data_IF_844664253414
#
_entry.id   IF_844664253414
#
_cell.length_a   1.000
_cell.length_b   1.000
_cell.length_c   1.000
_cell.angle_alpha   90.00
_cell.angle_beta   90.00
_cell.angle_gamma   90.00
#
_symmetry.space_group_name_H-M   'P 1'
#
loop_
_entity.id
_entity.type
_entity.pdbx_description
1 polymer ?
#
# COMPACT_ATOMS: atom_id res chain seq x y z
N UNK A 1 -9.19 12.16 -21.37
CA UNK A 1 -7.68 12.95 -20.93
C UNK A 1 -7.70 14.04 -19.10
N UNK A 2 -8.60 14.73 -19.49
CA UNK A 2 -9.29 15.51 -18.28
C UNK A 2 -9.07 14.29 -16.92
N UNK A 3 -9.96 13.67 -17.44
CA UNK A 3 -10.16 12.36 -16.23
C UNK A 3 -9.26 12.08 -15.54
N UNK A 4 -8.16 11.66 -16.52
CA UNK A 4 -7.19 11.05 -16.00
C UNK A 4 -6.19 11.90 -15.29
N UNK A 5 -6.14 13.21 -15.82
CA UNK A 5 -4.69 14.19 -15.51
C UNK A 5 -5.66 14.22 -14.40
N UNK A 6 -6.89 14.99 -13.57
CA UNK A 6 -7.31 14.61 -12.59
C UNK A 6 -7.56 14.02 -11.09
N UNK A 7 -7.13 12.52 -11.91
CA UNK A 7 -6.98 11.26 -11.30
C UNK A 7 -5.88 11.39 -10.74
N UNK A 8 -4.59 11.59 -11.80
CA UNK A 8 -3.18 12.27 -11.13
C UNK A 8 -3.05 13.03 -10.19
N UNK A 9 -3.45 14.57 -10.21
CA UNK A 9 -3.57 15.32 -9.87
C UNK A 9 -4.06 15.39 -8.19
N UNK A 10 -4.81 14.73 -7.95
CA UNK A 10 -5.22 13.57 -7.02
C UNK A 10 -4.38 13.07 -5.94
N UNK A 11 -3.80 12.18 -6.47
CA UNK A 11 -2.98 11.00 -6.23
C UNK A 11 -1.72 12.33 -6.19
N UNK A 12 -1.16 12.82 -6.42
CA UNK A 12 0.04 13.79 -6.44
C UNK A 12 -0.27 14.33 -5.07
N UNK A 13 -1.29 15.40 -4.78
CA UNK A 13 -1.56 16.22 -3.80
C UNK A 13 -1.43 15.02 -2.38
N UNK A 14 -2.23 14.10 -2.51
CA UNK A 14 -1.95 13.21 -1.26
C UNK A 14 -0.20 12.84 -1.18
N UNK A 15 0.36 12.35 -2.22
CA UNK A 15 1.76 12.02 -2.26
C UNK A 15 2.42 13.05 -1.18
N UNK A 16 2.12 14.57 -1.77
CA UNK A 16 2.95 15.96 -1.42
C UNK A 16 2.40 16.22 0.45
N UNK A 17 1.05 16.06 0.59
CA UNK A 17 0.44 16.70 2.02
C UNK A 17 1.43 15.21 3.12
N UNK A 18 0.97 14.08 2.62
CA UNK A 18 1.81 12.69 3.52
C UNK A 18 3.48 13.12 3.73
N UNK A 19 4.36 13.62 2.75
CA UNK A 19 5.26 13.79 2.58
C UNK A 19 5.42 15.12 3.54
N UNK A 20 5.13 16.20 3.27
CA UNK A 20 5.35 17.52 4.11
C UNK A 20 4.79 17.56 5.51
N UNK A 21 3.72 16.86 6.07
CA UNK A 21 3.27 16.30 6.85
C UNK A 21 4.08 15.70 7.98
N UNK A 22 4.76 14.08 7.07
CA UNK A 22 5.91 13.68 7.89
C UNK A 22 7.33 14.61 8.51
N UNK A 23 7.31 15.47 7.38
CA UNK A 23 8.59 15.72 7.58
C UNK A 23 8.26 16.96 8.96
N UNK A 24 7.20 17.33 9.29
CA UNK A 24 7.10 17.86 10.30
C UNK A 24 6.91 17.84 12.18
N UNK A 25 5.75 16.45 11.44
CA UNK A 25 5.48 15.17 12.52
C UNK A 25 5.44 14.47 12.19
N UNK A 26 6.99 13.01 12.78
CA UNK A 26 6.95 12.07 12.18
C UNK A 26 6.06 10.78 12.24
N UNK A 27 5.41 11.28 13.77
CA UNK A 27 3.90 10.32 14.37
C UNK A 27 2.95 10.71 13.86
N UNK A 28 2.37 12.02 13.30
CA UNK A 28 1.46 12.29 12.52
C UNK A 28 1.23 11.98 11.26
N UNK A 29 3.00 11.74 10.56
CA UNK A 29 2.68 11.93 9.41
C UNK A 29 2.62 9.89 8.65
N UNK A 30 3.12 8.89 9.90
CA UNK A 30 3.01 7.81 9.82
C UNK A 30 1.54 7.41 10.32
N UNK A 31 0.34 8.29 10.74
CA UNK A 31 -0.73 7.93 10.66
C UNK A 31 -1.77 7.90 9.45
N UNK A 32 -1.15 9.16 8.99
CA UNK A 32 -2.12 9.63 7.49
C UNK A 32 -1.23 8.95 6.64
N UNK A 33 0.15 7.80 6.60
CA UNK A 33 0.37 7.03 5.63
C UNK A 33 -0.06 5.92 6.11
N UNK A 34 -0.60 5.52 7.13
CA UNK A 34 -1.06 3.75 7.03
C UNK A 34 -2.43 4.13 6.94
N UNK A 35 -3.44 4.89 6.77
CA UNK A 35 -4.70 5.02 5.79
C UNK A 35 -4.62 4.61 4.65
N UNK A 36 -5.00 3.79 4.35
CA UNK A 36 -5.26 3.43 3.23
C UNK A 36 -5.96 4.26 2.17
N UNK A 37 -5.40 5.48 1.63
CA UNK A 37 -6.21 6.60 0.93
C UNK A 37 -6.19 6.42 -0.37
N UNK A 38 -4.95 5.84 -1.10
CA UNK A 38 -4.54 5.04 -2.29
C UNK A 38 -5.44 3.93 -2.71
N UNK A 39 -5.64 3.02 -1.65
CA UNK A 39 -7.10 2.35 -2.00
C UNK A 39 -8.37 2.38 -1.60
N UNK A 40 -8.46 3.46 -0.97
CA UNK A 40 -9.91 3.78 -0.86
C UNK A 40 -10.65 4.91 -2.02
N UNK A 41 -9.33 5.90 -2.48
CA UNK A 41 -9.27 6.55 -3.92
C UNK A 41 -9.77 5.25 -5.12
N UNK A 42 -8.84 4.61 -5.21
CA UNK A 42 -9.06 3.38 -5.90
C UNK A 42 -10.56 2.63 -6.11
N UNK A 43 -11.25 2.39 -4.32
CA UNK A 43 -12.58 1.89 -4.85
C UNK A 43 -13.45 2.77 -4.78
N UNK A 44 -13.06 4.53 -4.79
CA UNK A 44 -14.44 5.23 -5.61
C UNK A 44 -14.20 5.61 -6.53
N UNK A 45 -13.09 5.38 -7.48
CA UNK A 45 -12.98 5.37 -9.01
C UNK A 45 -13.20 3.87 -9.52
N UNK A 46 -13.27 3.28 -9.00
CA UNK A 46 -13.97 1.61 -9.34
C UNK A 46 -15.56 1.48 -9.11
N UNK A 47 -15.87 2.09 -8.43
CA UNK A 47 -17.09 1.93 -7.87
C UNK A 47 -17.77 2.49 -8.79
N UNK A 48 -17.50 4.15 -8.71
CA UNK A 48 -17.69 5.07 -9.83
C UNK A 48 -17.96 4.73 -11.36
N UNK A 49 -16.55 3.80 -12.02
CA UNK A 49 -16.63 3.68 -13.17
C UNK A 49 -17.65 2.12 -13.39
N UNK A 50 -18.09 1.12 -12.39
CA UNK A 50 -18.21 0.01 -12.97
C UNK A 50 -19.44 0.06 -11.67
N UNK A 51 -20.02 0.15 -10.64
CA UNK A 51 -20.96 0.18 -9.71
C UNK A 51 -21.41 -1.35 -9.56
N UNK A 52 -20.42 -2.09 -9.71
CA UNK A 52 -20.05 -3.69 -9.56
C UNK A 52 -20.21 -4.29 -8.02
N UNK A 53 -20.89 -4.36 -7.07
CA UNK A 53 -20.95 -4.78 -5.99
C UNK A 53 -19.95 -5.75 -5.49
N UNK A 54 -19.97 -7.06 -6.72
CA UNK A 54 -19.19 -8.20 -6.06
C UNK A 54 -18.00 -8.25 -6.51
N UNK A 55 -17.67 -7.19 -7.83
CA UNK A 55 -16.64 -6.92 -7.96
C UNK A 55 -15.32 -5.98 -7.07
N UNK A 56 -16.60 -5.06 -6.50
CA UNK A 56 -15.85 -4.25 -5.30
C UNK A 56 -15.63 -5.04 -4.58
N UNK A 57 -16.94 -5.76 -3.75
CA UNK A 57 -16.36 -7.24 -2.74
C UNK A 57 -15.05 -7.41 -2.70
N UNK A 58 -15.11 -8.46 -4.13
CA UNK A 58 -13.55 -9.18 -4.57
C UNK A 58 -12.17 -7.76 -4.42
N UNK A 59 -12.24 -6.96 -4.70
CA UNK A 59 -11.60 -5.66 -4.72
C UNK A 59 -10.58 -5.67 -3.28
N UNK A 60 -11.90 -5.63 -2.61
CA UNK A 60 -11.67 -5.05 -1.05
C UNK A 60 -11.13 -6.57 -0.54
N UNK A 61 -11.26 -7.11 -0.41
CA UNK A 61 -11.28 -8.64 -0.33
C UNK A 61 -9.39 -8.74 -0.45
N UNK A 62 -9.46 -8.56 -1.65
CA UNK A 62 -7.81 -8.79 -2.25
C UNK A 62 -7.15 -7.90 -1.23
N UNK A 63 -7.50 -6.79 -1.71
CA UNK A 63 -6.58 -5.49 -0.87
C UNK A 63 -6.21 -6.23 0.18
N UNK A 64 -7.19 -6.52 1.46
CA UNK A 64 -7.15 -6.93 2.64
C UNK A 64 -5.86 -8.21 3.05
N UNK A 65 -5.83 -8.92 1.97
CA UNK A 65 -4.90 -10.25 2.03
C UNK A 65 -3.31 -9.88 1.32
N UNK A 66 -3.52 -8.84 0.36
CA UNK A 66 -2.18 -8.22 0.08
C UNK A 66 -1.67 -7.03 1.09
N UNK A 67 -1.93 -6.63 2.21
CA UNK A 67 -2.30 -5.83 2.76
C UNK A 67 -0.82 -6.75 3.91
N UNK A 68 -1.22 -7.96 4.13
CA UNK A 68 -0.47 -8.13 5.05
C UNK A 68 0.77 -8.79 5.13
N UNK A 69 0.82 -9.30 3.68
CA UNK A 69 2.29 -9.70 3.59
C UNK A 69 3.34 -7.91 3.45
N UNK A 70 2.86 -7.23 3.09
CA UNK A 70 3.13 -6.23 3.52
C UNK A 70 3.58 -5.37 4.54
N UNK A 71 2.79 -5.86 5.75
CA UNK A 71 3.52 -5.28 6.84
C UNK A 71 4.92 -5.89 7.43
N UNK A 72 5.47 -6.46 7.26
CA UNK A 72 6.59 -6.77 7.93
C UNK A 72 8.08 -6.20 7.66
N UNK A 73 8.06 -5.86 6.21
CA UNK A 73 8.74 -4.41 5.71
C UNK A 73 8.51 -3.74 6.75
N UNK A 74 7.85 -2.76 7.36
CA UNK A 74 7.73 -1.38 8.63
C UNK A 74 8.18 -2.13 9.44
N UNK A 75 8.43 -3.30 9.90
CA UNK A 75 9.78 -3.14 11.01
C UNK A 75 10.95 -4.05 10.91
N UNK A 76 10.66 -4.35 9.45
CA UNK A 76 12.33 -4.78 8.94
C UNK A 76 13.13 -3.41 8.96
N UNK A 77 12.37 -2.43 7.75
CA UNK A 77 12.87 -1.06 7.09
C UNK A 77 13.54 -0.80 8.63
N UNK A 78 12.98 -0.39 10.06
CA UNK A 78 13.63 0.75 10.95
C UNK A 78 14.44 -0.79 12.05
N UNK A 79 14.34 -1.79 11.84
CA UNK A 79 15.30 -2.26 12.65
C UNK A 79 16.52 -2.82 11.45
N UNK A 80 16.72 -2.61 10.69
CA UNK A 80 18.16 -2.01 10.03
C UNK A 80 18.55 -0.84 9.63
N UNK A 81 17.78 0.27 10.25
CA UNK A 81 18.44 1.40 10.35
C UNK A 81 18.44 1.67 12.06
N UNK A 82 17.67 1.29 12.87
CA UNK A 82 18.40 1.31 13.81
C UNK A 82 19.90 0.28 14.55
N UNK A 83 19.82 -0.56 13.33
CA UNK A 83 21.44 -1.44 13.25
C UNK A 83 22.70 -0.43 12.46
N UNK A 84 22.59 0.26 11.53
CA UNK A 84 23.13 1.45 11.27
C UNK A 84 23.43 0.76 9.79
N UNK A 85 22.30 0.40 9.38
CA UNK A 85 22.31 -0.60 7.80
C UNK A 85 22.01 1.45 7.37
N UNK A 86 22.66 1.48 5.89
CA UNK A 86 22.18 2.48 4.84
C UNK A 86 21.06 2.45 4.55
N UNK A 87 20.18 3.82 4.41
CA UNK A 87 19.11 3.61 4.33
C UNK A 87 18.50 3.30 2.69
N UNK A 88 19.01 3.13 1.74
CA UNK A 88 18.68 2.85 0.22
C UNK A 88 18.91 1.04 0.37
N UNK A 89 19.82 0.30 1.52
CA UNK A 89 19.71 -1.02 1.81
C UNK A 89 18.57 -1.43 2.46
N UNK A 90 18.44 -0.77 3.59
CA UNK A 90 17.32 -1.43 4.25
C UNK A 90 15.88 -1.07 3.37
N UNK A 91 15.52 0.08 2.70
CA UNK A 91 14.44 -0.09 1.43
C UNK A 91 14.09 -1.03 0.52
N UNK A 92 15.26 -1.34 -0.04
CA UNK A 92 15.54 -2.81 -1.04
C UNK A 92 15.49 -3.89 -0.41
N UNK A 93 15.82 -3.99 0.79
CA UNK A 93 15.81 -5.34 1.55
C UNK A 93 14.32 -5.37 1.71
N UNK A 94 13.45 -4.11 2.24
CA UNK A 94 12.03 -4.09 2.52
C UNK A 94 11.36 -4.38 1.44
N UNK A 95 11.73 -3.89 0.13
CA UNK A 95 10.86 -4.37 -1.25
C UNK A 95 10.89 -6.25 -1.70
N UNK A 96 12.39 -6.21 -1.69
CA UNK A 96 12.20 -7.71 -1.73
C UNK A 96 11.48 -8.54 -0.79
N UNK A 97 11.76 -8.40 0.51
CA UNK A 97 11.07 -9.07 1.51
C UNK A 97 9.78 -9.01 0.59
N UNK A 98 8.86 -8.06 0.43
CA UNK A 98 7.55 -8.01 0.49
C UNK A 98 7.25 -8.22 -0.57
N UNK A 99 7.83 -8.38 -1.72
CA UNK A 99 7.73 -9.13 -3.12
C UNK A 99 7.53 -10.71 -2.43
N UNK A 100 8.89 -11.31 -1.97
CA UNK A 100 8.78 -12.60 -2.00
C UNK A 100 7.63 -12.89 -0.98
N UNK A 101 6.98 -12.17 0.13
CA UNK A 101 5.86 -12.70 0.66
C UNK A 101 4.40 -12.82 0.05
N UNK A 102 4.81 -11.39 -0.85
CA UNK A 102 3.46 -11.42 -2.02
C UNK A 102 3.46 -13.00 -2.84
N UNK A 103 4.70 -13.05 -3.49
CA UNK A 103 4.77 -14.26 -4.36
C UNK A 103 4.38 -15.68 -3.45
N UNK A 104 4.85 -16.00 -2.25
CA UNK A 104 4.53 -16.93 -1.22
C UNK A 104 2.94 -17.30 -1.19
N UNK A 105 2.43 -15.74 -1.03
CA UNK A 105 0.93 -15.81 -0.68
C UNK A 105 -0.03 -16.08 -1.84
N UNK A 106 0.41 -15.48 -3.29
CA UNK A 106 -0.39 -15.81 -4.22
C UNK A 106 0.18 -17.15 -4.60
N UNK A 107 0.80 -17.60 -4.38
CA UNK A 107 1.25 -19.63 -4.52
C UNK A 107 0.23 -20.24 -3.92
N UNK A 108 0.30 -19.68 -2.54
CA UNK A 108 0.02 -20.51 -1.01
C UNK A 108 -1.61 -20.54 -1.05
N UNK A 109 -1.89 -19.23 -1.13
CA UNK A 109 -3.37 -18.21 -0.45
C UNK A 109 -4.36 -19.75 -1.69
N UNK A 110 -4.11 -19.75 -2.54
CA UNK A 110 -5.25 -20.89 -3.53
C UNK A 110 -5.14 -22.12 -2.67
N UNK A 111 -4.70 -22.67 -2.46
CA UNK A 111 -4.35 -24.17 -1.55
C UNK A 111 -5.53 -23.81 -0.37
N UNK A 112 -5.66 -23.15 0.31
CA UNK A 112 -6.37 -22.33 1.12
C UNK A 112 -7.67 -21.83 0.95
N UNK A 113 -7.92 -21.99 -0.10
CA UNK A 113 -8.98 -21.66 -0.49
C UNK A 113 -9.47 -19.98 -1.01
N UNK A 114 -7.92 -18.98 -0.78
CA UNK A 114 -8.09 -17.52 -0.94
C UNK A 114 -8.41 -17.59 -2.46
N UNK A 115 -9.53 -16.47 -2.87
CA UNK A 115 -9.14 -16.43 -4.04
C UNK A 115 -8.97 -14.84 -4.48
N UNK A 116 -7.38 -14.97 -4.59
CA UNK A 116 -6.25 -13.79 -4.72
C UNK A 116 -6.28 -13.61 -6.13
#
# INVERSE_FOLDING_TARGET
MLYLLLKAGISAIIIVAVSEIAKRSPGVGALVASLPLVSVLGMIWLWRDTHDPVRMAAHAGATFWFVLPSLPMFLLIPAMLNRGAPFWLALTAGCVLTIALYLAMTWAGPRFGLRL
#
